data_IF_964043828761
#
_entry.id   IF_964043828761
#
_cell.length_a   1.000
_cell.length_b   1.000
_cell.length_c   1.000
_cell.angle_alpha   90.00
_cell.angle_beta   90.00
_cell.angle_gamma   90.00
#
_symmetry.space_group_name_H-M   'P 1'
#
loop_
_entity.id
_entity.type
_entity.pdbx_description
1 polymer ?
#
# COMPACT_ATOMS: atom_id res chain seq x y z
N UNK A 1 -8.86 1.63 -6.50
CA UNK A 1 -9.14 2.53 -6.55
C UNK A 1 -8.13 3.61 -5.63
N UNK A 2 -7.71 3.65 -4.38
CA UNK A 2 -7.49 4.65 -3.41
C UNK A 2 -6.37 5.09 -4.05
N UNK A 3 -5.34 4.34 -4.18
CA UNK A 3 -3.74 4.63 -4.58
C UNK A 3 -4.48 5.68 -6.43
N UNK A 4 -4.60 5.37 -7.05
CA UNK A 4 -5.08 6.36 -7.91
C UNK A 4 -5.67 7.89 -7.49
N UNK A 5 -6.29 7.80 -6.40
CA UNK A 5 -7.12 8.37 -5.90
C UNK A 5 -6.12 9.95 -5.04
N UNK A 6 -5.28 8.95 -4.26
CA UNK A 6 -4.02 9.48 -3.29
C UNK A 6 -3.27 10.68 -4.51
N UNK A 7 -2.89 9.10 -5.76
CA UNK A 7 -1.98 10.27 -6.92
C UNK A 7 -2.69 11.42 -7.50
N UNK A 8 -4.20 11.54 -7.53
CA UNK A 8 -4.51 12.30 -8.47
C UNK A 8 -5.23 13.67 -7.14
N UNK A 9 -5.03 13.34 -6.06
CA UNK A 9 -5.40 14.63 -5.13
C UNK A 9 -3.73 15.67 -4.95
N UNK A 10 -2.56 14.83 -4.71
CA UNK A 10 -1.41 15.53 -4.43
C UNK A 10 -0.29 14.70 -5.50
N UNK A 11 0.31 15.56 -6.66
CA UNK A 11 1.01 15.82 -7.35
C UNK A 11 2.27 15.10 -6.94
N UNK A 12 2.21 14.15 -5.83
CA UNK A 12 3.03 13.44 -5.62
C UNK A 12 2.65 12.42 -4.66
N UNK A 13 3.41 10.96 -4.85
CA UNK A 13 2.42 9.88 -5.04
C UNK A 13 3.00 9.37 -2.57
N UNK A 14 1.87 9.96 -1.70
CA UNK A 14 1.80 10.38 -0.24
C UNK A 14 2.10 8.66 0.24
N UNK A 15 2.81 7.49 0.50
CA UNK A 15 2.53 7.11 1.29
C UNK A 15 1.78 7.12 2.42
N UNK A 16 1.63 7.92 3.27
CA UNK A 16 1.00 8.59 4.56
C UNK A 16 -0.85 8.55 4.09
N UNK A 17 -1.13 9.39 3.08
CA UNK A 17 -2.20 9.78 2.64
C UNK A 17 -2.89 7.98 1.75
N UNK A 18 -2.33 7.14 1.26
CA UNK A 18 -2.62 6.22 0.74
C UNK A 18 -2.76 5.06 2.29
N UNK A 19 -1.92 4.71 3.03
CA UNK A 19 -2.66 4.32 4.53
C UNK A 19 -3.61 5.05 5.34
N UNK A 20 -3.43 6.66 5.33
CA UNK A 20 -4.72 6.88 5.78
C UNK A 20 -6.61 6.56 5.03
N UNK A 21 -6.16 6.78 3.74
CA UNK A 21 -7.36 6.05 2.93
C UNK A 21 -7.70 4.67 3.31
N UNK A 22 -6.97 3.57 3.15
CA UNK A 22 -6.60 2.35 3.99
C UNK A 22 -7.07 2.16 4.88
N UNK A 23 -6.89 2.75 5.73
CA UNK A 23 -7.42 2.51 7.34
C UNK A 23 -8.84 2.86 7.22
N UNK A 24 -9.26 4.51 6.48
CA UNK A 24 -10.65 4.66 6.70
C UNK A 24 -11.26 3.55 5.76
N UNK A 25 -10.86 2.77 4.51
CA UNK A 25 -11.25 1.73 3.70
C UNK A 25 -11.99 0.61 4.61
N UNK A 26 -10.55 0.08 5.53
CA UNK A 26 -11.11 -0.96 6.39
C UNK A 26 -11.72 -1.01 7.19
N UNK A 27 -11.73 0.66 7.71
CA UNK A 27 -13.24 0.99 8.73
C UNK A 27 -14.52 1.12 8.60
N UNK A 28 -14.58 1.48 6.94
CA UNK A 28 -16.08 1.21 6.72
C UNK A 28 -16.86 0.13 6.25
N UNK A 29 -16.12 -0.90 6.80
CA UNK A 29 -17.07 -2.81 6.89
C UNK A 29 -16.71 -3.47 5.28
N UNK A 30 -15.52 -2.84 4.51
CA UNK A 30 -16.05 -3.28 2.85
C UNK A 30 -16.50 -4.99 2.69
N UNK A 31 -17.51 -5.06 1.43
CA UNK A 31 -17.84 -6.54 1.54
C UNK A 31 -16.49 -7.29 1.38
N UNK A 32 -15.50 -6.93 0.96
CA UNK A 32 -14.29 -7.77 0.76
C UNK A 32 -13.03 -7.37 1.24
N UNK A 33 -12.17 -7.97 2.06
CA UNK A 33 -11.10 -7.37 2.73
C UNK A 33 -10.32 -8.55 2.85
N UNK A 34 -9.18 -8.59 1.93
CA UNK A 34 -8.44 -10.24 2.17
C UNK A 34 -7.38 -9.95 2.97
N UNK A 35 -6.77 -11.49 3.61
CA UNK A 35 -6.04 -11.61 4.74
C UNK A 35 -4.57 -10.86 4.78
N UNK A 36 -4.44 -10.94 3.56
CA UNK A 36 -2.92 -9.16 3.44
C UNK A 36 -3.58 -8.31 4.24
N UNK A 37 -4.59 -7.91 3.61
CA UNK A 37 -4.39 -6.78 4.06
C UNK A 37 -4.88 -6.39 5.37
N UNK A 38 -5.87 -7.62 6.14
CA UNK A 38 -6.27 -7.64 7.20
C UNK A 38 -5.15 -7.84 8.18
N UNK A 39 -3.91 -8.87 7.70
CA UNK A 39 -2.75 -8.70 8.45
C UNK A 39 -1.95 -7.60 8.65
N UNK A 40 -1.97 -6.74 7.51
CA UNK A 40 -1.11 -4.97 7.32
C UNK A 40 -1.90 -3.78 8.33
N UNK A 41 -3.27 -4.31 7.87
CA UNK A 41 -4.23 -3.24 8.54
C UNK A 41 -4.56 -3.84 10.50
N UNK A 42 -4.17 -4.52 11.07
CA UNK A 42 -5.09 -5.35 11.94
C UNK A 42 -3.74 -4.60 13.17
N UNK A 43 -4.68 -3.59 13.61
CA UNK A 43 -4.15 -2.74 14.71
C UNK A 43 -4.99 -3.26 15.83
N UNK A 44 -4.45 -3.27 16.95
CA UNK A 44 -4.92 -3.93 18.32
C UNK A 44 -6.34 -2.89 18.59
N UNK A 45 -7.29 -3.20 19.07
CA UNK A 45 -8.17 -2.73 19.49
C UNK A 45 -8.67 -1.52 20.05
N UNK A 46 -7.25 -0.93 20.93
CA UNK A 46 -7.06 0.31 21.65
C UNK A 46 -7.13 1.46 20.54
N UNK A 47 -6.90 0.79 19.14
CA UNK A 47 -6.24 1.54 17.93
C UNK A 47 -7.29 1.40 16.73
N UNK A 48 -8.30 0.78 16.83
CA UNK A 48 -9.32 0.52 15.97
C UNK A 48 -10.43 1.22 16.07
N UNK A 49 -11.02 2.29 17.32
CA UNK A 49 -11.82 3.19 17.26
C UNK A 49 -11.88 4.32 16.56
N UNK A 50 -10.24 4.60 16.78
CA UNK A 50 -10.00 5.59 17.15
C UNK A 50 -9.54 6.46 14.99
N UNK A 51 -10.73 6.90 14.22
CA UNK A 51 -9.98 7.62 13.54
C UNK A 51 -8.31 8.34 14.70
N UNK A 52 -7.77 7.89 13.74
CA UNK A 52 -6.45 7.86 14.03
C UNK A 52 -5.89 8.57 15.16
N UNK A 53 -6.15 8.08 16.24
CA UNK A 53 -6.33 8.98 17.60
C UNK A 53 -4.96 10.48 16.76
N UNK A 54 -5.90 11.47 17.59
CA UNK A 54 -4.68 12.81 17.49
C UNK A 54 -3.48 12.80 18.11
N UNK A 55 -2.58 11.17 18.55
CA UNK A 55 -1.89 10.98 19.33
C UNK A 55 -0.51 10.03 18.69
N UNK A 56 -1.18 9.64 17.72
CA UNK A 56 0.17 8.76 16.93
C UNK A 56 0.37 9.46 15.81
N UNK A 57 2.02 9.54 15.60
CA UNK A 57 2.17 10.77 14.42
C UNK A 57 2.10 9.61 13.25
N UNK A 58 2.56 10.25 11.78
CA UNK A 58 2.19 9.92 10.63
C UNK A 58 3.28 8.61 10.00
N UNK A 59 4.45 8.93 10.43
CA UNK A 59 5.37 7.81 10.58
C UNK A 59 5.32 6.69 11.55
N UNK A 60 4.70 7.14 12.68
CA UNK A 60 4.29 5.79 13.73
C UNK A 60 3.17 5.06 13.16
N UNK A 61 2.57 5.49 12.15
CA UNK A 61 1.52 4.20 11.61
C UNK A 61 1.98 3.72 10.67
N UNK A 62 2.80 4.22 9.96
CA UNK A 62 3.43 3.63 8.85
C UNK A 62 4.53 3.08 9.66
N UNK A 63 5.39 2.51 10.33
CA UNK A 63 6.12 2.09 10.99
C UNK A 63 5.17 0.47 11.26
N UNK A 64 4.09 0.73 12.08
CA UNK A 64 3.06 -0.14 12.65
C UNK A 64 2.50 -0.81 11.43
N UNK A 65 2.26 -0.32 10.49
CA UNK A 65 1.17 -1.18 9.18
C UNK A 65 2.81 -1.69 8.46
N UNK A 66 4.00 -1.51 8.17
CA UNK A 66 5.24 -2.36 7.88
C UNK A 66 5.35 -3.39 8.99
N UNK A 67 5.54 -3.14 10.25
CA UNK A 67 5.46 -4.30 11.36
C UNK A 67 4.81 -5.23 11.05
N UNK A 68 3.57 -5.09 11.07
CA UNK A 68 2.68 -5.94 10.82
C UNK A 68 2.54 -6.90 9.52
N UNK A 69 3.08 -5.93 8.43
CA UNK A 69 3.08 -7.08 7.28
C UNK A 69 4.44 -7.83 7.11
N UNK A 70 5.50 -7.51 7.66
CA UNK A 70 6.89 -7.91 7.96
C UNK A 70 6.36 -8.90 8.56
N UNK A 71 5.93 -9.07 10.15
CA UNK A 71 5.67 -9.86 10.75
C UNK A 71 4.16 -11.04 10.16
N UNK A 72 3.60 -10.76 9.45
CA UNK A 72 2.51 -11.69 8.73
C UNK A 72 2.73 -11.88 7.81
N UNK A 73 3.10 -10.98 6.67
CA UNK A 73 2.99 -11.17 5.61
C UNK A 73 4.38 -11.85 4.97
N UNK A 74 5.12 -11.91 5.47
CA UNK A 74 6.88 -12.01 4.67
C UNK A 74 7.02 -13.51 4.15
N UNK A 75 6.33 -14.63 4.89
CA UNK A 75 6.60 -15.83 4.37
C UNK A 75 5.66 -15.81 3.50
N UNK A 76 4.34 -15.21 3.55
CA UNK A 76 3.41 -15.41 2.32
C UNK A 76 3.53 -14.92 0.90
N UNK A 77 2.88 -15.50 0.01
CA UNK A 77 3.30 -15.21 -1.89
C UNK A 77 1.96 -14.49 -2.32
N UNK A 78 0.90 -13.51 -1.79
CA UNK A 78 0.08 -12.93 -2.32
C UNK A 78 0.23 -12.07 -2.93
N UNK A 79 -0.46 -12.09 -4.73
CA UNK A 79 -0.48 -11.19 -5.26
C UNK A 79 -1.33 -10.09 -5.29
N UNK A 80 -1.67 -9.82 -4.39
CA UNK A 80 -2.60 -8.34 -3.45
C UNK A 80 -1.71 -7.16 -4.61
N UNK A 81 -0.37 -7.14 -3.86
CA UNK A 81 0.16 -5.76 -4.03
C UNK A 81 0.16 -5.95 -5.88
N UNK A 82 -0.26 -6.84 -6.92
CA UNK A 82 -0.14 -5.95 -8.11
C UNK A 82 -0.95 -5.54 -8.65
N UNK A 83 -2.05 -5.33 -7.68
CA UNK A 83 -3.30 -3.97 -8.09
C UNK A 83 -2.54 -3.16 -7.88
N UNK A 84 -1.45 -2.38 -7.30
CA UNK A 84 -0.73 -1.75 -7.88
C UNK A 84 -0.13 -0.89 -8.59
N UNK A 85 0.28 -1.98 -9.86
CA UNK A 85 1.09 -1.73 -11.35
C UNK A 85 0.18 -0.80 -12.23
N UNK A 86 -1.30 -1.18 -12.13
CA UNK A 86 -1.60 0.03 -13.36
C UNK A 86 -1.32 1.24 -12.88
N UNK A 87 -1.85 1.77 -11.65
CA UNK A 87 -2.00 3.27 -11.30
C UNK A 87 -0.48 3.48 -10.95
N UNK A 88 0.03 2.91 -10.53
CA UNK A 88 1.65 3.07 -10.55
C UNK A 88 2.30 3.70 -11.73
N UNK A 89 2.08 2.88 -13.04
CA UNK A 89 2.57 2.82 -14.20
C UNK A 89 1.70 4.07 -15.09
N UNK A 90 1.01 4.16 -14.72
CA UNK A 90 -0.06 5.58 -15.16
C UNK A 90 1.12 6.75 -14.96
N UNK A 91 0.56 6.81 -13.29
CA UNK A 91 0.85 8.19 -13.05
C UNK A 91 2.72 8.17 -12.92
N UNK A 92 3.44 7.40 -13.31
CA UNK A 92 5.24 7.47 -13.49
C UNK A 92 5.46 7.36 -14.21
N UNK A 93 4.10 7.71 -16.18
CA UNK A 93 5.13 7.29 -17.01
C UNK A 93 6.32 8.62 -17.50
N UNK A 94 6.38 9.62 -16.70
CA UNK A 94 6.56 10.72 -17.30
C UNK A 94 8.23 11.01 -15.74
N UNK A 95 8.23 10.19 -15.06
CA UNK A 95 9.05 10.05 -13.49
C UNK A 95 9.43 8.69 -13.45
N UNK A 96 10.83 8.58 -13.31
CA UNK A 96 11.91 7.71 -13.03
C UNK A 96 11.70 7.29 -11.61
N UNK A 97 10.87 7.98 -10.67
CA UNK A 97 10.55 7.56 -9.33
C UNK A 97 9.93 6.31 -9.06
N UNK A 98 9.09 6.09 -9.92
CA UNK A 98 8.33 5.03 -9.64
C UNK A 98 8.54 3.68 -9.02
N UNK A 99 9.53 3.53 -9.47
CA UNK A 99 10.45 2.33 -8.71
C UNK A 99 10.52 1.91 -7.87
N UNK A 100 11.00 3.12 -6.56
CA UNK A 100 11.42 3.31 -5.18
C UNK A 100 9.87 3.69 -4.27
N UNK A 101 8.74 4.38 -5.41
CA UNK A 101 7.15 4.46 -4.82
C UNK A 101 6.65 3.10 -4.14
N UNK A 102 7.10 2.16 -5.29
CA UNK A 102 6.39 0.95 -6.23
C UNK A 102 7.00 0.09 -4.52
N UNK A 103 8.09 0.35 -4.60
CA UNK A 103 8.65 -0.99 -3.37
C UNK A 103 8.26 -0.53 -1.89
N UNK A 104 7.94 0.96 -1.98
CA UNK A 104 7.71 1.09 -0.79
C UNK A 104 5.97 1.06 -0.18
N UNK A 105 5.54 1.24 -1.00
CA UNK A 105 3.68 0.89 -1.14
C UNK A 105 3.45 -0.92 -1.21
N UNK A 106 4.20 -1.33 -1.75
CA UNK A 106 4.35 -2.90 -1.96
C UNK A 106 4.82 -3.32 -0.57
N UNK A 107 5.47 -2.98 0.17
CA UNK A 107 6.66 -3.18 1.46
C UNK A 107 5.07 -3.40 2.66
N UNK A 108 4.19 -2.89 2.86
CA UNK A 108 2.78 -1.83 3.44
C UNK A 108 2.01 -2.60 3.38
N UNK A 109 1.76 -4.05 2.42
CA UNK A 109 1.28 -4.83 2.62
C UNK A 109 1.76 -6.06 2.06
N UNK A 110 2.88 -6.25 1.37
CA UNK A 110 3.50 -7.70 0.87
C UNK A 110 4.88 -7.50 1.08
N UNK A 111 5.99 -7.55 2.20
CA UNK A 111 6.87 -7.32 2.14
C UNK A 111 7.57 -8.44 1.64
N UNK A 112 7.23 -9.74 0.92
CA UNK A 112 8.07 -10.82 -0.06
C UNK A 112 8.79 -9.95 -0.94
N UNK A 113 9.92 -10.38 -1.03
CA UNK A 113 11.32 -9.70 -2.49
C UNK A 113 10.30 -10.30 -3.74
N UNK A 114 10.10 -11.47 -3.83
CA UNK A 114 9.19 -12.14 -5.05
C UNK A 114 8.21 -11.28 -5.88
N UNK A 115 6.99 -11.31 -4.42
CA UNK A 115 6.17 -10.04 -5.30
C UNK A 115 6.23 -8.87 -4.94
N UNK A 116 7.60 -8.12 -4.61
CA UNK A 116 8.03 -6.86 -4.70
C UNK A 116 8.86 -7.15 -6.63
N UNK A 117 9.47 -7.92 -6.70
CA UNK A 117 9.65 -8.01 -8.46
C UNK A 117 8.78 -8.63 -8.89
N UNK A 118 7.82 -9.47 -9.01
CA UNK A 118 6.54 -9.20 -9.88
C UNK A 118 5.85 -7.71 -9.81
N UNK A 119 5.46 -7.07 -9.16
CA UNK A 119 5.06 -6.04 -8.92
C UNK A 119 5.94 -4.83 -9.98
N UNK A 120 7.26 -5.00 -9.98
CA UNK A 120 8.32 -3.85 -10.92
C UNK A 120 8.37 -4.68 -12.16
N UNK A 121 8.20 -5.65 -12.58
CA UNK A 121 8.34 -6.82 -13.67
C UNK A 121 6.97 -6.13 -14.70
N UNK A 122 5.57 -6.22 -13.54
CA UNK A 122 4.28 -6.07 -14.43
C UNK A 122 4.16 -4.45 -14.68
N UNK A 123 4.40 -3.26 -13.71
CA UNK A 123 4.99 -2.14 -13.64
C UNK A 123 5.75 -1.87 -15.38
N UNK A 124 6.80 -2.41 -15.70
CA UNK A 124 7.57 -2.21 -16.97
C UNK A 124 6.79 -2.95 -17.99
N UNK A 125 6.24 -3.95 -17.86
CA UNK A 125 5.51 -4.73 -18.87
C UNK A 125 4.59 -3.44 -19.25
N UNK A 126 3.89 -2.80 -18.76
CA UNK A 126 2.61 -2.02 -19.03
C UNK A 126 3.33 -0.64 -19.36
N UNK A 127 4.26 -0.42 -18.79
CA UNK A 127 5.05 0.90 -20.36
C UNK A 127 5.93 0.46 -20.84
N UNK A 128 5.63 -1.04 -21.47
CA UNK A 128 6.92 -1.45 -23.00
C UNK A 128 6.69 -0.45 -23.89
N UNK A 129 5.62 0.11 -24.06
CA UNK A 129 5.30 0.89 -25.70
C UNK A 129 4.87 2.49 -25.05
N UNK A 130 4.75 3.02 -23.84
CA UNK A 130 4.96 4.15 -23.74
C UNK A 130 5.77 5.70 -23.42
#
# INVERSE_FOLDING_TARGET
MIVARSLCRIEKVSTHDIIRQLIRWSNSNPLYMDETMINALSFKPHCRHATIQPTLDEQEVEQLVLANASHRNILNLSNKCLFLAVPLAVVSVHSNGAPAVSHRLCQLMQPNPIAVDGLRVLIAAIRYDS
#
